data_IF_431603980386
#
_entry.id   IF_431603980386
#
_cell.length_a   1.000
_cell.length_b   1.000
_cell.length_c   1.000
_cell.angle_alpha   90.00
_cell.angle_beta   90.00
_cell.angle_gamma   90.00
#
_symmetry.space_group_name_H-M   'P 1'
#
loop_
_entity.id
_entity.type
_entity.pdbx_description
1 polymer ?
#
# COMPACT_ATOMS: atom_id res chain seq x y z
N UNK A 1 -3.55 36.06 20.30
CA UNK A 1 -3.20 35.49 18.84
C UNK A 1 -3.87 35.20 18.50
N UNK A 2 -5.22 35.85 17.55
CA UNK A 2 -5.85 35.34 16.15
C UNK A 2 -5.11 35.09 14.92
N UNK A 3 -5.28 34.17 14.31
CA UNK A 3 -4.78 34.12 12.59
C UNK A 3 -5.25 35.52 12.32
N UNK A 4 -4.47 36.20 11.85
CA UNK A 4 -5.35 37.23 11.30
C UNK A 4 -5.48 37.13 9.56
N UNK A 5 -6.32 35.93 9.34
CA UNK A 5 -7.04 35.73 8.01
C UNK A 5 -8.35 36.32 7.49
N UNK A 6 -7.81 37.52 6.97
CA UNK A 6 -9.29 38.57 6.53
C UNK A 6 -9.14 37.54 5.43
N UNK A 7 -10.55 36.67 5.68
CA UNK A 7 -11.39 35.89 4.12
C UNK A 7 -11.82 37.50 3.39
N UNK A 8 -11.66 37.62 2.19
CA UNK A 8 -11.41 38.43 1.11
C UNK A 8 -12.89 38.78 1.39
N UNK A 9 -13.58 40.47 0.99
CA UNK A 9 -14.91 41.14 0.75
C UNK A 9 -16.16 40.19 0.43
N UNK A 10 -17.20 40.40 1.00
CA UNK A 10 -18.31 39.33 0.64
C UNK A 10 -19.20 39.58 -0.58
N UNK A 11 -18.63 40.04 -1.56
CA UNK A 11 -18.74 40.46 -3.14
C UNK A 11 -18.13 39.57 -3.58
N UNK A 12 -17.29 38.96 -3.71
CA UNK A 12 -16.60 38.00 -4.26
C UNK A 12 -16.58 36.24 -3.99
N UNK A 13 -17.06 35.91 -4.25
CA UNK A 13 -17.47 33.75 -4.21
C UNK A 13 -16.42 33.34 -4.89
N UNK A 14 -15.57 33.31 -3.55
CA UNK A 14 -13.98 32.54 -3.01
C UNK A 14 -14.75 31.33 -2.00
N UNK A 15 -15.72 31.38 -2.01
CA UNK A 15 -15.85 29.44 -1.10
C UNK A 15 -15.58 28.58 -1.68
N UNK A 16 -15.06 27.38 -1.61
CA UNK A 16 -14.83 26.42 -2.57
C UNK A 16 -14.25 26.42 -3.72
N UNK A 17 -13.38 27.26 -3.97
CA UNK A 17 -11.84 27.12 -4.65
C UNK A 17 -11.48 26.28 -5.57
N UNK A 18 -11.51 25.00 -5.55
CA UNK A 18 -11.26 23.81 -5.57
C UNK A 18 -11.78 23.41 -7.20
N UNK A 19 -10.51 22.93 -7.95
CA UNK A 19 -10.83 22.68 -8.95
C UNK A 19 -11.75 21.34 -9.22
N UNK A 20 -11.24 20.49 -8.12
CA UNK A 20 -11.87 19.22 -8.06
C UNK A 20 -12.67 18.99 -6.90
N UNK A 21 -14.16 18.76 -7.02
CA UNK A 21 -15.11 18.39 -5.95
C UNK A 21 -14.79 16.78 -5.27
N UNK A 22 -13.88 16.25 -6.07
CA UNK A 22 -14.14 14.45 -5.28
C UNK A 22 -12.58 14.70 -4.49
N UNK A 23 -11.68 15.79 -4.05
CA UNK A 23 -10.69 15.56 -3.40
C UNK A 23 -10.55 15.52 -2.48
N UNK A 24 -10.60 13.69 -1.98
CA UNK A 24 -10.75 13.10 -0.61
C UNK A 24 -9.09 12.65 -0.18
N UNK A 25 -8.94 13.44 0.84
CA UNK A 25 -7.50 12.69 1.70
C UNK A 25 -7.95 11.51 2.67
N UNK A 26 -7.31 10.45 2.10
CA UNK A 26 -7.65 9.04 2.82
C UNK A 26 -6.42 9.00 4.95
N UNK A 27 -7.03 9.24 5.47
CA UNK A 27 -5.98 8.97 6.91
C UNK A 27 -6.09 7.09 7.51
N UNK A 28 -5.03 7.19 8.19
CA UNK A 28 -4.80 6.36 9.12
C UNK A 28 -4.85 6.65 10.40
N UNK A 29 -5.03 5.54 11.49
CA UNK A 29 -5.39 6.52 12.74
C UNK A 29 -4.45 5.40 13.27
N UNK A 30 -3.13 5.51 13.97
CA UNK A 30 -2.69 4.53 14.06
C UNK A 30 -2.45 4.01 15.74
N UNK A 31 -2.09 2.77 16.52
CA UNK A 31 -2.38 2.54 17.83
C UNK A 31 -0.69 1.54 18.03
N UNK A 32 -0.13 1.91 19.48
CA UNK A 32 0.98 0.75 19.36
C UNK A 32 0.10 -0.62 19.87
N UNK A 33 -0.39 -0.86 20.69
CA UNK A 33 -1.07 -1.98 21.11
C UNK A 33 -1.96 -2.38 20.05
N UNK A 34 -2.13 -3.60 19.36
CA UNK A 34 -3.15 -4.46 18.39
C UNK A 34 -4.43 -4.15 19.25
N UNK A 35 -5.57 -3.80 18.64
CA UNK A 35 -7.02 -3.87 18.68
C UNK A 35 -7.34 -5.36 17.94
N UNK A 36 -8.08 -5.76 18.61
CA UNK A 36 -8.48 -7.46 18.50
C UNK A 36 -9.83 -6.77 17.57
N UNK A 37 -9.74 -7.49 16.08
CA UNK A 37 -11.18 -7.26 15.17
C UNK A 37 -12.70 -7.58 15.61
N UNK A 38 -13.46 -6.83 15.66
CA UNK A 38 -14.68 -7.10 16.09
C UNK A 38 -15.37 -8.26 15.09
N UNK A 39 -16.09 -8.99 15.14
CA UNK A 39 -16.85 -10.03 13.97
C UNK A 39 -18.20 -9.43 13.20
N UNK A 40 -18.43 -7.97 13.37
CA UNK A 40 -19.56 -7.94 12.87
C UNK A 40 -19.21 -6.60 12.10
N UNK A 41 -18.15 -6.41 11.88
CA UNK A 41 -18.21 -5.46 10.58
C UNK A 41 -17.13 -5.88 9.58
N UNK A 42 -17.23 -5.53 8.27
CA UNK A 42 -16.11 -5.76 7.37
C UNK A 42 -14.98 -4.93 7.78
N UNK A 43 -13.69 -6.01 7.13
CA UNK A 43 -12.23 -4.89 7.63
C UNK A 43 -11.10 -5.10 6.77
N UNK A 44 -10.68 -4.17 6.56
CA UNK A 44 -9.84 -3.92 5.54
C UNK A 44 -8.07 -4.01 6.45
N UNK A 45 -7.78 -5.02 5.61
CA UNK A 45 -5.81 -5.40 6.54
C UNK A 45 -5.10 -4.72 5.19
N UNK A 46 -4.30 -3.77 6.03
CA UNK A 46 -2.74 -3.26 5.36
C UNK A 46 -1.65 -3.65 5.80
N UNK A 47 -0.88 -4.64 4.53
CA UNK A 47 0.21 -5.38 4.49
C UNK A 47 1.27 -4.93 3.58
N UNK A 48 2.88 -4.73 4.35
CA UNK A 48 3.99 -4.50 3.63
C UNK A 48 4.55 -5.71 3.36
N UNK A 49 5.07 -6.05 2.10
CA UNK A 49 6.03 -6.97 2.07
C UNK A 49 7.21 -7.21 0.55
N UNK A 50 8.51 -7.74 0.52
CA UNK A 50 9.16 -7.90 -0.56
C UNK A 50 8.95 -8.85 -0.98
N UNK A 51 9.59 -8.93 -2.24
CA UNK A 51 9.61 -10.05 -3.62
C UNK A 51 10.71 -10.56 -4.04
N UNK A 52 10.69 -11.70 -4.14
CA UNK A 52 12.22 -11.87 -4.71
C UNK A 52 12.25 -11.45 -6.49
N UNK A 53 13.54 -11.23 -7.25
CA UNK A 53 13.49 -10.56 -8.78
C UNK A 53 12.87 -12.30 -9.27
N UNK A 54 12.22 -11.76 -10.66
CA UNK A 54 11.66 -12.75 -11.41
C UNK A 54 10.76 -12.52 -12.36
N UNK A 55 10.23 -12.87 -13.37
CA UNK A 55 9.27 -12.39 -13.99
C UNK A 55 7.99 -13.65 -13.70
N UNK A 56 6.92 -12.76 -13.24
CA UNK A 56 5.47 -13.45 -12.70
C UNK A 56 5.46 -13.25 -10.90
N UNK A 57 6.76 -13.37 -10.42
CA UNK A 57 6.53 -13.27 -9.01
C UNK A 57 5.67 -12.46 -8.20
N UNK A 58 4.79 -11.13 -8.80
CA UNK A 58 4.27 -10.40 -8.60
C UNK A 58 2.71 -10.84 -8.92
N UNK A 59 2.65 -11.58 -9.67
CA UNK A 59 1.52 -12.00 -10.15
C UNK A 59 1.10 -13.47 -8.85
N UNK A 60 2.13 -14.26 -8.89
CA UNK A 60 1.70 -15.67 -7.81
C UNK A 60 1.81 -14.85 -6.22
N UNK A 61 2.10 -13.73 -6.25
CA UNK A 61 2.38 -13.37 -5.08
C UNK A 61 0.35 -12.57 -4.74
N UNK A 62 -0.10 -12.08 -5.89
CA UNK A 62 -1.66 -11.93 -6.14
C UNK A 62 -2.02 -12.52 -6.02
N UNK A 63 -1.89 -13.55 -6.74
CA UNK A 63 -3.16 -14.85 -7.05
C UNK A 63 -3.33 -15.33 -5.54
N UNK A 64 -2.35 -15.55 -4.44
CA UNK A 64 -2.83 -16.15 -3.33
C UNK A 64 -4.40 -15.66 -2.37
N UNK A 65 -4.33 -14.00 -2.93
CA UNK A 65 -5.49 -13.52 -2.53
C UNK A 65 -6.91 -13.90 -3.35
N UNK A 66 -6.71 -13.30 -4.90
CA UNK A 66 -7.46 -14.18 -5.59
C UNK A 66 -8.10 -14.87 -5.63
N UNK A 67 -7.33 -16.20 -5.56
CA UNK A 67 -7.68 -17.64 -5.63
C UNK A 67 -8.77 -17.90 -4.19
N UNK A 68 -9.11 -16.98 -3.20
CA UNK A 68 -9.35 -16.83 -1.92
C UNK A 68 -11.13 -16.01 -2.01
N UNK A 69 -10.92 -15.48 -3.32
CA UNK A 69 -11.50 -14.21 -3.10
C UNK A 69 -11.85 -12.89 -2.20
N UNK A 70 -10.61 -12.83 -1.82
CA UNK A 70 -9.82 -11.79 -1.62
C UNK A 70 -9.90 -10.50 -1.91
N UNK A 71 -10.62 -9.05 -1.66
CA UNK A 71 -10.82 -8.64 -3.00
C UNK A 71 -9.68 -7.32 -2.39
N UNK A 72 -8.63 -7.15 -3.16
CA UNK A 72 -7.81 -6.23 -3.27
C UNK A 72 -8.16 -4.34 -3.69
N UNK A 73 -7.72 -4.08 -2.42
CA UNK A 73 -8.41 -2.36 -2.61
C UNK A 73 -7.25 -1.47 -2.77
N UNK A 74 -6.34 -1.86 -2.18
CA UNK A 74 -4.90 -1.16 -3.09
C UNK A 74 -3.66 -1.93 -3.03
N UNK A 75 -3.25 -1.79 -3.98
CA UNK A 75 -1.62 -2.03 -4.62
C UNK A 75 -0.66 -0.84 -4.86
N UNK A 76 0.51 -0.93 -4.05
CA UNK A 76 1.62 -0.10 -4.69
C UNK A 76 2.87 -0.61 -4.35
N UNK A 77 3.77 0.06 -5.12
CA UNK A 77 4.96 -0.46 -4.90
C UNK A 77 5.96 0.48 -4.87
N UNK A 78 7.05 0.55 -4.00
CA UNK A 78 7.88 1.58 -3.52
C UNK A 78 9.27 1.11 -3.59
N UNK A 79 10.10 1.39 -4.66
CA UNK A 79 11.25 1.58 -4.59
C UNK A 79 12.34 1.60 -2.94
N UNK A 80 12.94 0.34 -2.54
CA UNK A 80 13.66 0.63 -1.18
C UNK A 80 14.78 1.15 -1.19
N UNK A 81 14.46 2.33 -0.37
CA UNK A 81 15.76 3.52 -0.23
C UNK A 81 16.44 3.27 -0.01
N UNK A 82 17.09 1.83 0.66
CA UNK A 82 18.45 1.29 1.75
C UNK A 82 19.50 0.91 0.63
N UNK A 83 18.68 0.80 -0.51
CA UNK A 83 19.58 0.01 -1.61
C UNK A 83 19.48 0.84 -3.02
N UNK A 84 19.51 1.59 -3.20
CA UNK A 84 18.85 2.55 -4.20
C UNK A 84 20.37 2.34 -5.65
N UNK A 85 20.34 1.76 -7.07
CA UNK A 85 20.84 1.90 -8.22
C UNK A 85 22.04 0.38 -8.06
N UNK A 86 20.80 -0.01 -9.25
CA UNK A 86 23.04 -1.17 -9.87
C UNK A 86 23.07 -0.66 -11.22
N UNK A 87 23.84 -0.05 -11.80
CA UNK A 87 24.67 0.58 -12.79
C UNK A 87 24.57 -0.29 -14.05
N UNK A 88 23.89 -0.26 -14.65
CA UNK A 88 24.81 -0.92 -16.19
C UNK A 88 25.82 -0.94 -16.58
N UNK A 89 26.56 -1.60 -16.70
CA UNK A 89 28.11 -1.14 -17.23
C UNK A 89 28.21 -1.58 -18.38
N UNK A 90 28.45 0.02 -19.28
CA UNK A 90 28.93 -0.41 -20.84
C UNK A 90 30.10 -1.09 -21.49
N UNK A 91 30.20 -2.02 -20.20
CA UNK A 91 31.31 -3.70 -20.85
C UNK A 91 30.23 -4.54 -21.02
N UNK A 92 30.47 -5.36 -22.14
CA UNK A 92 30.18 -6.93 -22.22
C UNK A 92 29.72 -7.82 -21.87
N UNK A 93 30.21 -7.69 -20.30
CA UNK A 93 30.97 -8.24 -19.20
C UNK A 93 29.55 -8.18 -17.84
N UNK A 94 28.79 -6.95 -17.79
CA UNK A 94 27.92 -6.44 -16.68
C UNK A 94 27.38 -7.20 -16.11
N UNK A 95 27.43 -6.71 -14.85
CA UNK A 95 25.85 -7.64 -13.87
C UNK A 95 25.64 -6.75 -12.71
N UNK A 96 24.83 -5.66 -13.54
CA UNK A 96 23.72 -5.08 -12.29
C UNK A 96 22.52 -4.80 -12.12
N UNK A 97 22.12 -5.74 -11.35
CA UNK A 97 20.50 -5.87 -10.70
C UNK A 97 19.67 -5.53 -9.27
N UNK A 98 19.59 -4.55 -9.09
CA UNK A 98 18.68 -4.20 -7.92
C UNK A 98 17.48 -4.06 -8.19
N UNK A 99 16.39 -4.87 -7.64
CA UNK A 99 14.80 -3.98 -7.78
C UNK A 99 14.40 -4.76 -6.14
N UNK A 100 14.73 -4.11 -4.80
CA UNK A 100 14.80 -4.31 -3.97
C UNK A 100 13.02 -3.39 -3.63
N UNK A 101 11.76 -3.92 -3.91
CA UNK A 101 10.26 -2.89 -4.33
C UNK A 101 9.85 -3.69 -2.55
N UNK A 102 9.03 -2.48 -1.70
CA UNK A 102 8.45 -2.77 -0.93
C UNK A 102 6.92 -2.57 -1.64
N UNK A 103 5.73 -3.83 -1.06
CA UNK A 103 4.75 -3.95 -2.13
C UNK A 103 3.54 -3.22 -1.03
N UNK A 104 2.72 -2.33 -1.21
CA UNK A 104 1.84 -2.38 0.10
C UNK A 104 0.13 -2.50 -0.40
N UNK A 105 0.13 -3.22 0.11
CA UNK A 105 -1.56 -3.99 -0.36
C UNK A 105 -2.62 -3.60 0.82
N UNK A 106 -3.46 -3.10 0.27
CA UNK A 106 -4.60 -3.37 1.35
C UNK A 106 -5.80 -4.62 0.91
N UNK A 107 -6.63 -4.73 1.53
CA UNK A 107 -7.15 -6.05 1.03
C UNK A 107 -8.29 -5.98 1.90
N UNK A 108 -10.07 -6.68 1.61
CA UNK A 108 -10.77 -6.64 2.14
C UNK A 108 -10.94 -7.81 2.95
N UNK A 109 -9.82 -8.38 4.08
CA UNK A 109 -10.54 -9.38 5.08
C UNK A 109 -10.13 -9.23 6.67
N UNK A 110 -10.83 -9.60 7.39
CA UNK A 110 -10.11 -9.36 8.82
C UNK A 110 -9.07 -10.47 9.09
N UNK A 111 -7.87 -10.45 9.89
CA UNK A 111 -6.63 -11.03 10.28
C UNK A 111 -7.40 -12.45 11.14
N UNK A 112 -8.85 -12.48 11.47
CA UNK A 112 -9.32 -13.19 12.48
C UNK A 112 -9.90 -14.37 11.38
N UNK A 113 -10.36 -14.04 10.14
CA UNK A 113 -10.40 -14.96 8.82
C UNK A 113 -10.09 -15.85 8.41
N UNK A 114 -10.30 -17.03 8.47
CA UNK A 114 -9.31 -18.04 8.17
C UNK A 114 -9.00 -18.45 6.76
N UNK A 115 -9.61 -17.68 5.73
CA UNK A 115 -8.76 -17.07 4.50
C UNK A 115 -7.69 -16.21 4.26
N UNK A 116 -7.98 -15.09 5.48
CA UNK A 116 -6.59 -14.31 4.96
C UNK A 116 -5.65 -14.56 5.90
N UNK A 117 -5.72 -15.60 6.97
CA UNK A 117 -4.43 -16.28 7.28
C UNK A 117 -3.95 -17.35 6.68
N UNK A 118 -4.94 -17.63 6.13
CA UNK A 118 -4.41 -18.80 4.77
C UNK A 118 -3.48 -18.23 3.30
N UNK A 119 -4.42 -16.98 3.05
CA UNK A 119 -3.28 -16.11 2.40
C UNK A 119 -2.15 -15.29 2.34
N UNK A 120 -2.20 -14.83 3.52
CA UNK A 120 -1.10 -14.72 4.28
C UNK A 120 0.26 -15.60 4.37
N UNK A 121 -0.33 -16.64 4.87
CA UNK A 121 0.63 -17.97 5.24
C UNK A 121 1.40 -18.45 4.34
N UNK A 122 0.51 -18.64 2.76
CA UNK A 122 1.02 -18.95 1.83
C UNK A 122 2.08 -17.70 0.91
N UNK A 123 1.66 -16.33 1.28
CA UNK A 123 2.66 -15.22 1.00
C UNK A 123 3.61 -15.33 1.49
N UNK A 124 3.65 -15.33 3.00
CA UNK A 124 5.30 -15.62 3.61
C UNK A 124 6.34 -16.95 2.85
N UNK A 125 5.73 -17.95 2.84
CA UNK A 125 6.29 -18.57 1.66
C UNK A 125 7.04 -17.90 -0.10
N UNK A 126 6.39 -16.76 -0.40
CA UNK A 126 6.90 -16.35 -1.54
C UNK A 126 7.48 -14.77 -1.39
N UNK A 127 7.30 -14.26 0.10
CA UNK A 127 8.01 -13.11 -0.22
C UNK A 127 8.78 -13.19 1.42
N UNK A 128 9.51 -11.64 1.60
CA UNK A 128 9.69 -11.63 2.95
C UNK A 128 9.27 -10.33 3.44
N UNK A 129 8.78 -10.53 4.81
CA UNK A 129 7.68 -9.55 5.53
C UNK A 129 9.08 -8.55 6.49
#
# INVERSE_FOLDING_TARGET
MGYGLGWVSPSLQAVLVQDDLENVTRFLVLARDPIIPRIDKSFKTSIVFTLEEGPGVLFKALAVFALRDINLTKIESRPQRKRPLRVVDDSNTGSAKYFDYLFYIDFEASMAEPRAQNALGHLQVLSHF
#
